data_IF_004124585049
#
_entry.id   IF_004124585049
#
_cell.length_a   1.000
_cell.length_b   1.000
_cell.length_c   1.000
_cell.angle_alpha   90.00
_cell.angle_beta   90.00
_cell.angle_gamma   90.00
#
_symmetry.space_group_name_H-M   'P 1'
#
loop_
_entity.id
_entity.type
_entity.pdbx_description
1 polymer ?
#
# COMPACT_ATOMS: atom_id res chain seq x y z
N UNK A 1 -5.54 1.10 -15.99
CA UNK A 1 -4.48 1.11 -17.28
C UNK A 1 -3.30 0.60 -16.86
N UNK A 2 -3.09 -0.38 -17.48
CA UNK A 2 -1.52 -1.22 -17.70
C UNK A 2 -0.42 -0.93 -16.87
N UNK A 3 0.39 -1.33 -15.81
CA UNK A 3 1.69 -0.42 -16.05
C UNK A 3 2.66 -0.89 -17.30
N UNK A 4 3.48 0.67 -17.47
CA UNK A 4 4.06 1.18 -18.55
C UNK A 4 5.20 0.11 -18.62
N UNK A 5 5.55 -0.64 -19.81
CA UNK A 5 6.71 -1.98 -19.62
C UNK A 5 5.82 -3.05 -19.53
N UNK A 6 4.95 -3.15 -18.83
CA UNK A 6 4.44 -4.78 -18.47
C UNK A 6 4.91 -6.28 -19.15
N UNK A 7 5.31 -7.10 -18.75
CA UNK A 7 5.81 -7.95 -19.63
C UNK A 7 4.38 -9.13 -19.99
N UNK A 8 4.56 -9.52 -21.33
CA UNK A 8 4.09 -10.35 -21.67
C UNK A 8 3.80 -12.08 -21.26
N UNK A 9 2.52 -12.13 -20.42
CA UNK A 9 2.90 -13.08 -19.65
C UNK A 9 3.38 -14.71 -20.50
N UNK A 10 2.97 -14.71 -21.78
CA UNK A 10 3.64 -15.88 -22.63
C UNK A 10 5.22 -16.15 -22.62
N UNK A 11 6.05 -15.03 -22.62
CA UNK A 11 6.86 -14.71 -22.84
C UNK A 11 7.40 -15.06 -21.47
N UNK A 12 7.39 -14.95 -20.52
CA UNK A 12 7.81 -15.50 -19.08
C UNK A 12 7.34 -16.85 -18.68
N UNK A 13 6.08 -17.39 -19.07
CA UNK A 13 5.62 -18.43 -18.53
C UNK A 13 6.76 -19.52 -18.64
N UNK A 14 6.96 -19.90 -19.93
CA UNK A 14 8.08 -21.16 -20.14
C UNK A 14 9.31 -21.04 -18.80
N UNK A 15 9.94 -19.65 -18.95
CA UNK A 15 10.92 -19.56 -18.05
C UNK A 15 10.82 -19.69 -16.65
N UNK A 16 9.18 -19.25 -16.07
CA UNK A 16 9.20 -19.24 -14.65
C UNK A 16 8.47 -20.86 -14.56
N UNK A 17 8.20 -21.64 -15.47
CA UNK A 17 7.66 -23.26 -15.10
C UNK A 17 9.63 -24.03 -14.91
N UNK A 18 10.61 -23.54 -15.84
CA UNK A 18 11.65 -23.92 -15.59
C UNK A 18 11.83 -23.90 -13.95
N UNK A 19 12.07 -22.71 -13.68
CA UNK A 19 12.70 -22.28 -12.04
C UNK A 19 11.80 -22.31 -11.27
N UNK A 20 10.06 -22.80 -11.22
CA UNK A 20 9.60 -23.22 -10.29
C UNK A 20 9.86 -24.41 -10.32
N UNK A 21 10.30 -25.54 -10.89
CA UNK A 21 10.49 -26.68 -10.91
C UNK A 21 11.71 -26.92 -10.55
N UNK A 22 12.84 -25.58 -10.31
CA UNK A 22 14.46 -25.89 -10.06
C UNK A 22 14.12 -25.35 -8.26
N UNK A 23 12.94 -24.92 -7.96
CA UNK A 23 12.62 -24.26 -6.36
C UNK A 23 12.03 -26.02 -5.59
N UNK A 24 11.56 -26.39 -6.48
CA UNK A 24 10.65 -28.01 -6.09
C UNK A 24 11.54 -29.45 -6.33
N UNK A 25 12.99 -29.65 -6.06
CA UNK A 25 13.46 -30.69 -6.26
C UNK A 25 13.13 -32.02 -6.38
N UNK A 26 12.18 -32.26 -5.39
CA UNK A 26 11.03 -33.09 -5.16
C UNK A 26 9.95 -33.40 -5.53
N UNK A 27 9.65 -32.46 -6.46
CA UNK A 27 8.38 -32.11 -7.31
C UNK A 27 8.74 -33.25 -8.91
N UNK A 28 7.90 -33.81 -10.02
CA UNK A 28 7.95 -33.68 -11.15
C UNK A 28 6.49 -33.48 -11.88
N UNK A 29 6.66 -33.39 -13.11
CA UNK A 29 5.91 -32.73 -13.64
C UNK A 29 5.13 -31.21 -13.99
N UNK A 30 5.94 -30.23 -13.19
CA UNK A 30 5.94 -29.15 -12.97
C UNK A 30 5.15 -28.16 -14.17
N UNK A 31 4.17 -27.93 -14.19
CA UNK A 31 3.49 -26.97 -15.17
C UNK A 31 2.83 -25.72 -14.78
N UNK A 32 3.10 -23.96 -15.50
CA UNK A 32 1.97 -22.71 -14.72
C UNK A 32 1.05 -23.28 -16.28
N UNK A 33 -0.06 -24.08 -15.76
CA UNK A 33 -1.28 -23.80 -17.26
C UNK A 33 -1.68 -22.50 -17.34
N UNK A 34 -2.31 -22.04 -16.48
CA UNK A 34 -2.71 -20.15 -17.04
C UNK A 34 -1.49 -19.27 -16.00
N UNK A 35 -1.55 -18.17 -16.97
CA UNK A 35 -0.82 -17.17 -16.33
C UNK A 35 -1.02 -15.42 -17.05
N UNK A 36 -1.97 -15.28 -16.44
CA UNK A 36 -2.71 -13.70 -16.88
C UNK A 36 -2.28 -12.20 -15.75
N UNK A 37 -2.53 -11.16 -16.21
CA UNK A 37 -2.75 -10.13 -16.18
C UNK A 37 -3.88 -9.90 -15.11
N UNK A 38 -3.91 -9.39 -13.76
CA UNK A 38 -5.76 -9.02 -12.91
C UNK A 38 -5.76 -7.25 -14.05
N UNK A 39 -7.38 -7.52 -14.15
CA UNK A 39 -8.17 -6.22 -14.71
C UNK A 39 -7.51 -5.01 -13.91
N UNK A 40 -7.28 -5.25 -12.50
CA UNK A 40 -7.17 -4.06 -11.87
C UNK A 40 -5.25 -4.29 -10.89
N UNK A 41 -4.53 -4.15 -11.55
CA UNK A 41 -2.78 -4.48 -10.66
C UNK A 41 -2.56 -2.81 -10.61
N UNK A 42 -2.31 -2.70 -9.14
CA UNK A 42 -1.54 -1.41 -8.91
C UNK A 42 -0.11 -0.97 -9.40
N UNK A 43 -0.18 0.61 -9.57
CA UNK A 43 0.51 1.26 -10.37
C UNK A 43 2.39 0.85 -9.91
N UNK A 44 2.55 0.70 -8.74
CA UNK A 44 4.08 0.20 -8.03
C UNK A 44 4.97 -1.21 -8.70
N UNK A 45 3.65 -2.55 -8.70
CA UNK A 45 4.40 -3.63 -8.78
C UNK A 45 3.33 -4.11 -10.37
N UNK A 46 4.50 -4.88 -10.58
CA UNK A 46 3.42 -5.94 -11.68
C UNK A 46 2.83 -7.05 -10.84
N UNK A 47 1.56 -7.22 -11.48
CA UNK A 47 1.01 -8.36 -10.70
C UNK A 47 0.59 -9.67 -11.86
N UNK A 48 0.91 -10.95 -11.27
CA UNK A 48 0.47 -11.81 -12.60
C UNK A 48 -0.53 -12.95 -11.54
N UNK A 49 -1.76 -13.42 -12.04
CA UNK A 49 -2.21 -14.71 -11.76
C UNK A 49 -2.11 -15.62 -12.39
N UNK A 50 -1.43 -16.74 -11.78
CA UNK A 50 -0.90 -17.96 -12.05
C UNK A 50 -1.61 -19.32 -11.69
N UNK A 51 -2.28 -20.27 -12.17
CA UNK A 51 -2.46 -21.44 -12.03
C UNK A 51 -1.32 -22.95 -12.42
N UNK A 52 -0.83 -23.40 -11.68
CA UNK A 52 0.14 -24.15 -11.62
C UNK A 52 -0.31 -25.89 -10.93
N UNK A 53 0.51 -26.77 -11.71
CA UNK A 53 0.55 -27.95 -11.49
C UNK A 53 1.24 -28.67 -11.17
N UNK A 54 1.57 -29.78 -10.10
CA UNK A 54 3.17 -30.75 -10.62
C UNK A 54 2.51 -31.69 -9.71
N UNK A 55 3.44 -32.50 -9.50
CA UNK A 55 3.54 -34.06 -8.89
C UNK A 55 4.54 -34.09 -7.56
N UNK A 56 3.85 -34.18 -6.30
CA UNK A 56 4.64 -34.19 -4.91
C UNK A 56 3.85 -35.68 -4.56
N UNK A 57 5.32 -36.47 -4.10
CA UNK A 57 4.84 -37.60 -3.04
C UNK A 57 3.84 -38.54 -4.00
N UNK A 58 4.10 -38.29 -4.92
CA UNK A 58 2.99 -39.56 -6.04
C UNK A 58 1.54 -38.41 -6.44
N UNK A 59 1.10 -37.38 -5.64
CA UNK A 59 -0.08 -36.81 -5.79
C UNK A 59 0.33 -35.37 -6.61
N UNK A 60 -0.95 -35.53 -7.33
CA UNK A 60 -0.67 -34.68 -8.06
C UNK A 60 -1.50 -33.53 -7.19
N UNK A 61 -0.91 -31.83 -7.06
CA UNK A 61 -0.74 -30.84 -6.48
C UNK A 61 -1.67 -30.15 -7.77
N UNK A 62 -2.97 -29.01 -7.51
CA UNK A 62 -3.16 -27.90 -8.17
C UNK A 62 -3.04 -26.47 -6.88
N UNK A 63 -2.40 -25.97 -7.83
CA UNK A 63 -1.99 -24.45 -7.45
C UNK A 63 -3.10 -22.99 -7.70
N UNK A 64 -3.12 -22.22 -6.89
CA UNK A 64 -3.51 -20.61 -7.54
C UNK A 64 -2.46 -19.94 -6.87
N UNK A 65 -1.62 -19.57 -7.58
CA UNK A 65 -0.80 -18.30 -7.07
C UNK A 65 -0.98 -16.95 -7.43
N UNK A 66 -0.27 -16.30 -6.81
CA UNK A 66 0.37 -14.56 -7.71
C UNK A 66 1.59 -14.27 -7.42
N UNK A 67 2.12 -14.03 -8.75
CA UNK A 67 3.71 -13.22 -8.67
C UNK A 67 3.36 -11.72 -8.49
N UNK A 68 4.42 -11.49 -7.74
CA UNK A 68 4.31 -9.79 -7.34
C UNK A 68 5.75 -9.61 -8.51
N UNK A 69 6.17 -8.75 -9.36
CA UNK A 69 7.28 -8.29 -9.77
C UNK A 69 7.74 -7.24 -9.70
N UNK A 70 8.49 -6.67 -9.74
CA UNK A 70 9.11 -5.21 -9.56
C UNK A 70 9.37 -4.87 -10.86
N UNK A 71 8.65 -3.33 -11.35
CA UNK A 71 8.18 -3.12 -12.62
C UNK A 71 9.74 -2.18 -13.42
N UNK A 72 10.28 -2.85 -14.54
CA UNK A 72 11.57 -2.41 -15.14
C UNK A 72 11.44 -1.11 -15.18
N UNK A 73 10.57 -0.19 -15.10
CA UNK A 73 10.82 0.88 -15.82
C UNK A 73 9.86 2.11 -14.69
N UNK A 74 9.29 2.08 -13.25
CA UNK A 74 8.55 2.95 -12.62
C UNK A 74 9.15 2.50 -10.77
N UNK A 75 9.61 3.78 -10.29
CA UNK A 75 9.96 4.06 -9.22
C UNK A 75 8.73 5.11 -8.37
N UNK A 76 8.04 5.00 -7.82
CA UNK A 76 7.17 5.99 -6.77
C UNK A 76 7.84 6.22 -5.23
N UNK A 77 8.95 5.30 -5.34
CA UNK A 77 9.58 5.53 -3.74
C UNK A 77 10.88 5.39 -4.41
N UNK A 78 12.17 6.21 -3.35
CA UNK A 78 13.27 6.36 -3.78
C UNK A 78 14.33 5.02 -3.22
N UNK A 79 13.46 3.96 -2.70
CA UNK A 79 14.30 3.09 -1.95
C UNK A 79 13.63 1.94 -1.44
N UNK A 80 13.36 1.24 -3.04
CA UNK A 80 12.41 -0.36 -2.85
C UNK A 80 13.27 -1.31 -3.21
N UNK A 81 13.29 -2.50 -2.67
CA UNK A 81 13.51 -3.89 -2.52
C UNK A 81 12.38 -4.89 -1.83
N UNK A 82 11.90 -5.15 -3.50
CA UNK A 82 10.39 -6.04 -3.57
C UNK A 82 10.50 -6.96 -2.72
N UNK A 83 11.57 -7.68 -2.74
CA UNK A 83 11.92 -9.20 -2.12
C UNK A 83 12.11 -8.92 -0.80
N UNK A 84 12.82 -7.36 0.06
CA UNK A 84 13.18 -7.65 1.50
C UNK A 84 11.93 -6.98 2.08
N UNK A 85 11.07 -6.16 1.39
CA UNK A 85 9.99 -5.08 1.92
C UNK A 85 8.88 -6.25 1.95
N UNK A 86 8.67 -6.55 0.67
CA UNK A 86 6.93 -7.42 0.51
C UNK A 86 6.96 -8.35 0.75
N UNK A 87 8.41 -9.18 0.58
CA UNK A 87 8.08 -11.00 0.52
C UNK A 87 8.61 -11.26 1.95
N UNK A 88 9.28 -10.73 2.15
CA UNK A 88 10.07 -11.32 3.73
C UNK A 88 9.00 -10.86 4.60
N UNK A 89 8.08 -9.43 4.78
CA UNK A 89 7.32 -9.35 5.65
C UNK A 89 6.26 -9.86 5.71
N UNK A 90 5.68 -10.35 4.26
CA UNK A 90 5.02 -11.08 4.58
C UNK A 90 4.96 -12.53 5.13
N UNK A 91 6.37 -13.06 5.02
CA UNK A 91 6.77 -14.23 5.56
C UNK A 91 6.94 -14.38 6.94
N UNK A 92 7.37 -13.46 7.35
CA UNK A 92 7.54 -12.90 9.26
C UNK A 92 6.06 -12.96 9.20
N UNK A 93 4.98 -11.99 8.89
CA UNK A 93 3.47 -11.69 9.56
C UNK A 93 3.19 -13.59 9.57
N UNK A 94 3.40 -14.36 8.71
CA UNK A 94 2.48 -15.34 8.36
C UNK A 94 3.12 -16.32 9.83
N UNK A 95 4.54 -16.24 9.93
CA UNK A 95 5.44 -16.93 10.77
C UNK A 95 4.89 -16.81 12.34
N UNK A 96 4.46 -15.39 12.60
CA UNK A 96 5.23 -14.91 13.94
C UNK A 96 4.01 -14.16 14.73
N UNK A 97 2.77 -13.96 13.67
CA UNK A 97 2.02 -12.92 13.78
C UNK A 97 0.42 -13.30 13.32
N UNK A 98 -0.32 -12.91 13.95
CA UNK A 98 -2.00 -13.25 12.95
C UNK A 98 -2.42 -12.43 12.48
N UNK A 99 -1.87 -11.48 11.90
CA UNK A 99 -1.88 -10.68 10.70
C UNK A 99 -2.40 -11.53 9.70
N UNK A 100 -3.43 -11.52 9.02
CA UNK A 100 -3.59 -12.19 8.24
C UNK A 100 -3.06 -11.75 6.84
N UNK A 101 -1.89 -12.94 6.21
CA UNK A 101 -1.22 -12.60 4.89
C UNK A 101 -1.27 -13.65 4.11
N UNK A 102 -1.03 -13.50 2.72
CA UNK A 102 -1.12 -14.86 2.33
C UNK A 102 0.04 -15.54 1.67
N UNK A 103 0.14 -16.61 2.25
CA UNK A 103 1.19 -17.88 2.49
C UNK A 103 2.18 -17.39 1.24
N UNK A 104 3.54 -17.04 2.01
CA UNK A 104 4.87 -16.53 0.66
C UNK A 104 5.66 -17.83 0.59
N UNK A 105 5.78 -18.11 -0.60
CA UNK A 105 5.80 -19.70 -1.39
C UNK A 105 8.01 -19.16 -2.07
N UNK A 106 7.84 -18.42 -2.87
CA UNK A 106 9.43 -18.19 -3.52
C UNK A 106 9.82 -17.02 -3.46
N UNK A 107 10.55 -16.29 -3.48
CA UNK A 107 11.44 -15.51 -4.04
C UNK A 107 12.60 -15.38 -4.59
N UNK A 108 12.75 -14.38 -5.73
CA UNK A 108 13.82 -14.93 -6.80
C UNK A 108 14.81 -13.19 -7.00
N UNK A 109 15.89 -12.65 -6.50
CA UNK A 109 16.48 -11.76 -7.25
C UNK A 109 17.26 -11.22 -8.14
N UNK A 110 17.21 -12.88 -8.97
CA UNK A 110 18.10 -12.79 -10.15
C UNK A 110 17.33 -11.86 -11.48
N UNK A 111 17.49 -10.89 -11.69
CA UNK A 111 17.01 -10.59 -12.58
C UNK A 111 17.05 -10.89 -14.25
N UNK A 112 17.80 -11.85 -14.51
CA UNK A 112 17.82 -12.59 -15.23
C UNK A 112 17.18 -13.36 -15.99
N UNK A 113 16.03 -14.09 -14.91
CA UNK A 113 14.93 -14.60 -15.18
C UNK A 113 13.70 -14.11 -15.80
N UNK A 114 13.25 -12.96 -15.30
CA UNK A 114 12.28 -12.29 -15.97
C UNK A 114 12.33 -10.70 -16.36
N UNK A 115 13.63 -10.30 -16.16
CA UNK A 115 13.92 -8.85 -16.08
C UNK A 115 13.80 -7.86 -14.65
N UNK A 116 13.36 -8.44 -13.81
CA UNK A 116 13.25 -7.60 -12.15
C UNK A 116 13.03 -8.70 -11.04
N UNK A 117 13.70 -8.80 -9.98
CA UNK A 117 12.70 -9.19 -8.89
C UNK A 117 11.35 -9.58 -8.94
N UNK A 118 11.19 -10.64 -8.18
CA UNK A 118 9.91 -11.33 -7.77
C UNK A 118 9.74 -12.20 -6.58
N UNK A 119 8.46 -12.17 -6.55
CA UNK A 119 8.35 -13.47 -5.78
C UNK A 119 7.09 -14.10 -5.74
N UNK A 120 6.29 -15.34 -5.31
CA UNK A 120 5.28 -15.64 -5.56
C UNK A 120 4.66 -16.14 -4.51
N UNK A 121 3.24 -15.93 -3.93
CA UNK A 121 2.49 -16.49 -3.05
C UNK A 121 0.81 -16.98 -3.26
N UNK A 122 0.60 -17.45 -2.33
CA UNK A 122 -0.62 -18.22 -2.51
C UNK A 122 -1.88 -17.16 -2.89
N UNK A 123 -2.80 -17.49 -3.48
CA UNK A 123 -4.19 -15.96 -4.25
C UNK A 123 -4.85 -17.29 -2.91
N UNK A 124 -5.71 -15.87 -2.90
CA UNK A 124 -6.61 -15.93 -1.42
C UNK A 124 -7.91 -15.40 -2.67
N UNK A 125 -9.29 -16.44 -2.18
CA UNK A 125 -10.59 -15.92 -2.38
C UNK A 125 -11.16 -15.47 -1.79
N UNK A 126 -11.15 -14.06 -2.22
CA UNK A 126 -11.85 -12.95 -1.34
C UNK A 126 -12.20 -11.87 -2.58
N UNK A 127 -12.72 -10.50 -1.89
CA UNK A 127 -12.85 -9.25 -2.53
C UNK A 127 -12.14 -8.25 -1.99
N UNK A 128 -11.98 -7.15 -2.89
CA UNK A 128 -10.82 -5.98 -2.52
C UNK A 128 -11.88 -5.12 -2.80
N UNK A 129 -11.75 -3.97 -2.13
CA UNK A 129 -12.16 -2.67 -2.25
C UNK A 129 -12.05 -2.00 -3.26
N UNK A 130 -12.83 -1.44 -3.90
CA UNK A 130 -12.12 -0.72 -5.43
C UNK A 130 -11.73 0.76 -4.84
N UNK A 131 -10.42 1.05 -5.48
CA UNK A 131 -9.86 2.42 -5.28
C UNK A 131 -10.91 3.78 -6.35
N UNK A 132 -11.05 3.04 -7.69
CA UNK A 132 -11.55 3.97 -8.90
C UNK A 132 -12.60 3.15 -9.48
N UNK A 133 -13.67 3.35 -9.83
CA UNK A 133 -14.57 4.07 -8.52
C UNK A 133 -14.41 4.21 -7.30
N UNK A 134 -14.18 4.79 -6.27
CA UNK A 134 -13.98 4.41 -4.75
C UNK A 134 -15.32 3.42 -4.09
N UNK A 135 -15.01 2.71 -3.23
CA UNK A 135 -15.60 1.61 -2.39
C UNK A 135 -16.77 2.41 -1.83
N UNK A 136 -17.12 3.68 -1.71
CA UNK A 136 -18.13 4.56 -1.37
C UNK A 136 -19.34 4.88 -2.35
N UNK A 137 -18.69 4.97 -3.53
CA UNK A 137 -19.65 4.99 -4.93
C UNK A 137 -20.35 3.59 -5.38
N UNK A 138 -19.36 2.55 -5.24
CA UNK A 138 -19.50 1.31 -5.91
C UNK A 138 -19.13 0.22 -5.14
N UNK A 139 -19.50 -0.85 -5.63
CA UNK A 139 -19.18 -1.83 -5.06
C UNK A 139 -19.74 -3.25 -4.15
N UNK A 140 -19.32 -3.93 -3.33
CA UNK A 140 -19.81 -4.77 -2.45
C UNK A 140 -19.92 -3.86 -1.05
N UNK A 141 -19.61 -2.93 -0.41
CA UNK A 141 -19.46 -1.94 0.53
C UNK A 141 -20.75 -1.21 0.29
N UNK A 142 -20.96 -0.86 -1.08
CA UNK A 142 -22.55 -0.01 -1.25
C UNK A 142 -23.56 -0.50 -0.90
N UNK A 143 -23.76 -2.05 -1.95
CA UNK A 143 -24.55 -3.04 -1.66
C UNK A 143 -24.65 -3.85 -0.01
N UNK A 144 -23.59 -3.37 1.03
CA UNK A 144 -23.95 -3.75 2.51
C UNK A 144 -25.11 -2.94 2.97
N UNK A 145 -25.70 -3.95 3.75
CA UNK A 145 -26.37 -3.21 5.38
C UNK A 145 -25.60 -2.44 5.92
N UNK A 146 -26.48 -1.09 6.96
CA UNK A 146 -25.65 -0.66 7.52
C UNK A 146 -25.14 -1.63 8.44
N UNK A 147 -25.03 -2.78 9.18
CA UNK A 147 -24.73 -3.62 10.52
C UNK A 147 -23.44 -4.03 9.70
N UNK A 148 -23.57 -4.32 7.97
CA UNK A 148 -22.15 -5.56 7.88
C UNK A 148 -21.08 -4.46 7.30
N UNK A 149 -21.47 -2.64 6.88
CA UNK A 149 -20.98 -1.81 6.68
C UNK A 149 -20.04 -1.36 7.95
N UNK A 150 -20.74 -1.64 9.21
CA UNK A 150 -19.87 -1.54 10.89
C UNK A 150 -19.10 -2.83 11.03
N UNK A 151 -19.37 -4.02 11.16
CA UNK A 151 -18.38 -4.96 11.24
C UNK A 151 -17.41 -4.98 9.75
N UNK A 152 -17.69 -4.81 8.86
CA UNK A 152 -16.59 -4.44 7.76
C UNK A 152 -15.25 -3.24 7.85
N UNK A 153 -16.01 -2.00 8.66
CA UNK A 153 -15.02 -1.10 8.84
C UNK A 153 -14.50 -1.56 10.61
N UNK A 154 -14.88 -1.91 11.14
CA UNK A 154 -14.37 -2.37 12.04
C UNK A 154 -13.20 -3.98 12.09
N UNK A 155 -13.73 -4.19 11.41
CA UNK A 155 -12.79 -5.64 11.19
C UNK A 155 -11.38 -5.16 10.13
N UNK A 156 -11.43 -3.87 9.54
CA UNK A 156 -10.24 -3.07 8.62
C UNK A 156 -9.81 -2.32 9.76
N UNK A 157 -10.09 -1.49 10.56
CA UNK A 157 -9.44 -0.74 11.33
C UNK A 157 -8.42 -2.01 12.38
N UNK A 158 -9.47 -2.65 13.18
CA UNK A 158 -9.15 -4.17 13.61
C UNK A 158 -7.40 -4.86 13.00
N UNK A 159 -7.67 -4.91 11.72
CA UNK A 159 -6.63 -5.87 11.13
C UNK A 159 -5.49 -4.88 10.80
N UNK A 160 -5.48 -3.40 10.61
CA UNK A 160 -4.43 -2.41 10.90
C UNK A 160 -3.53 -2.29 12.12
N UNK A 161 -4.60 -2.60 13.66
CA UNK A 161 -4.03 -2.91 15.20
C UNK A 161 -3.65 -3.49 15.47
N UNK A 162 -3.44 -4.91 14.54
CA UNK A 162 -3.08 -6.09 14.56
C UNK A 162 -1.74 -5.78 14.23
N UNK A 163 -0.92 -5.05 13.08
CA UNK A 163 0.25 -4.64 12.40
C UNK A 163 0.75 -4.45 13.82
N UNK A 164 0.06 -3.23 13.88
CA UNK A 164 1.19 -2.13 15.52
C UNK A 164 1.28 -3.52 16.24
N UNK A 165 1.06 -4.09 16.99
CA UNK A 165 0.74 -4.83 18.12
C UNK A 165 1.86 -6.01 17.87
N UNK A 166 2.49 -6.25 16.44
CA UNK A 166 3.51 -7.29 16.24
C UNK A 166 4.72 -7.24 17.02
N UNK A 167 5.20 -8.16 17.52
CA UNK A 167 6.60 -7.72 18.63
C UNK A 167 7.73 -7.72 17.00
N UNK A 168 8.18 -6.63 16.81
CA UNK A 168 8.97 -6.64 15.96
C UNK A 168 10.42 -6.85 15.43
N UNK A 169 10.39 -7.29 16.95
CA UNK A 169 12.28 -7.90 17.52
C UNK A 169 12.12 -9.40 17.08
N UNK A 170 10.68 -9.91 18.33
CA UNK A 170 10.75 -11.30 18.18
C UNK A 170 10.58 -11.80 17.00
N UNK A 171 9.91 -11.23 15.86
CA UNK A 171 9.55 -11.60 15.02
C UNK A 171 10.87 -11.59 13.54
N UNK A 172 11.60 -11.03 13.92
CA UNK A 172 12.82 -10.88 12.87
C UNK A 172 12.66 -9.46 12.00
N UNK A 173 12.12 -8.54 12.39
CA UNK A 173 12.06 -6.96 11.58
C UNK A 173 13.10 -6.12 11.74
N UNK A 174 13.84 -6.40 12.57
CA UNK A 174 15.29 -5.53 12.03
C UNK A 174 16.34 -5.20 11.22
N UNK A 175 15.54 -6.09 9.79
CA UNK A 175 16.18 -5.74 8.86
C UNK A 175 15.38 -4.11 8.08
N UNK A 176 14.58 -3.95 8.91
CA UNK A 176 13.75 -2.57 8.69
C UNK A 176 14.74 -1.29 9.09
N UNK A 177 15.35 -1.73 10.04
CA UNK A 177 16.45 -0.34 10.65
C UNK A 177 16.98 0.21 9.46
N UNK A 178 16.87 1.04 9.10
CA UNK A 178 17.42 1.90 7.83
C UNK A 178 18.03 2.95 8.32
N UNK A 179 19.79 2.51 9.07
CA UNK A 179 20.49 3.37 9.91
C UNK A 179 21.19 4.66 9.20
N UNK A 180 21.34 4.24 7.93
CA UNK A 180 21.83 5.62 7.26
C UNK A 180 20.65 6.64 7.22
N UNK A 181 19.33 6.58 7.51
CA UNK A 181 18.44 7.57 7.57
C UNK A 181 18.22 7.94 9.42
N UNK A 182 19.11 7.60 10.22
CA UNK A 182 19.52 8.04 11.30
C UNK A 182 18.92 6.97 12.44
N UNK A 183 18.48 7.28 13.87
CA UNK A 183 19.12 6.72 15.03
C UNK A 183 17.42 5.92 14.98
N UNK A 184 16.94 4.76 14.79
CA UNK A 184 15.49 4.24 14.99
C UNK A 184 14.51 4.79 15.46
N UNK A 185 13.71 4.70 15.25
CA UNK A 185 12.49 5.86 15.49
C UNK A 185 12.07 7.27 15.29
N UNK A 186 11.84 8.30 15.96
CA UNK A 186 11.61 9.52 15.01
C UNK A 186 12.46 10.36 14.37
N UNK A 187 13.77 10.42 14.50
CA UNK A 187 14.56 10.69 13.86
C UNK A 187 15.14 9.79 11.94
N UNK A 188 14.57 8.17 12.55
CA UNK A 188 15.13 7.86 11.43
C UNK A 188 14.09 8.12 10.29
N UNK A 189 12.98 8.39 10.62
CA UNK A 189 11.45 8.15 9.85
C UNK A 189 11.44 9.74 9.58
N UNK A 190 11.78 10.63 9.92
CA UNK A 190 12.29 12.28 9.61
C UNK A 190 13.30 12.16 8.47
N UNK A 191 14.56 11.38 8.95
CA UNK A 191 15.33 10.87 7.07
C UNK A 191 15.36 10.75 6.47
N UNK A 192 14.40 9.54 6.87
CA UNK A 192 13.94 8.65 5.74
C UNK A 192 12.94 9.50 4.79
N UNK A 193 11.72 10.67 5.22
CA UNK A 193 10.81 11.64 4.44
C UNK A 193 11.80 12.62 3.94
N UNK A 194 12.87 12.65 4.40
CA UNK A 194 13.98 14.38 4.09
C UNK A 194 14.06 14.07 2.75
N UNK A 195 15.10 12.38 2.47
CA UNK A 195 15.51 11.69 1.27
C UNK A 195 14.76 12.14 0.46
N UNK A 196 13.46 11.44 0.67
CA UNK A 196 11.83 10.69 -0.09
C UNK A 196 11.90 12.58 -0.79
N UNK A 197 11.62 13.11 0.03
CA UNK A 197 11.05 14.43 -0.45
C UNK A 197 12.60 15.50 -1.75
N UNK A 198 13.75 14.97 -1.42
CA UNK A 198 15.04 15.66 -1.73
C UNK A 198 14.93 14.49 -3.37
N UNK A 199 14.92 13.31 -3.48
CA UNK A 199 14.38 12.69 -4.21
C UNK A 199 13.32 12.87 -5.53
N UNK A 200 12.65 12.71 -4.85
CA UNK A 200 11.00 13.60 -5.50
C UNK A 200 11.24 14.82 -6.17
N UNK A 201 11.28 15.61 -5.67
CA UNK A 201 11.45 17.10 -5.89
C UNK A 201 12.70 17.48 -7.03
N UNK A 202 14.21 16.80 -6.43
CA UNK A 202 14.69 17.20 -7.34
C UNK A 202 15.87 18.48 -7.57
N UNK A 203 15.05 19.12 -6.14
CA UNK A 203 14.97 20.44 -6.31
C UNK A 203 14.53 21.57 -6.37
N UNK A 204 13.20 20.86 -7.09
CA UNK A 204 11.98 22.23 -7.54
C UNK A 204 11.69 22.27 -6.23
N UNK A 205 10.48 23.63 -6.37
CA UNK A 205 9.82 24.10 -5.19
C UNK A 205 8.43 24.13 -5.59
N UNK A 206 7.51 23.59 -4.45
CA UNK A 206 6.07 22.98 -4.53
C UNK A 206 5.35 23.64 -3.62
N UNK A 207 4.10 24.12 -4.12
CA UNK A 207 3.15 25.33 -3.49
C UNK A 207 3.08 24.45 -2.06
N UNK A 208 2.46 23.40 -2.01
CA UNK A 208 2.03 22.54 -0.41
C UNK A 208 3.06 21.78 -0.03
N UNK A 209 3.91 20.82 -1.04
CA UNK A 209 5.25 20.03 -0.56
C UNK A 209 6.36 20.53 0.84
N UNK A 210 6.65 21.97 -0.16
CA UNK A 210 7.50 23.13 0.88
C UNK A 210 6.76 23.32 2.31
N UNK A 211 5.36 23.96 1.91
CA UNK A 211 4.96 24.41 3.26
C UNK A 211 5.07 23.03 4.43
N UNK A 212 4.44 21.97 4.04
CA UNK A 212 3.97 20.89 4.75
C UNK A 212 5.51 20.12 5.22
N UNK A 213 6.48 19.94 4.16
CA UNK A 213 7.56 19.80 5.19
C UNK A 213 7.86 20.47 6.16
N UNK A 214 8.02 22.10 6.16
CA UNK A 214 8.41 23.21 6.90
C UNK A 214 7.60 23.05 8.06
N UNK A 215 6.51 22.84 8.40
CA UNK A 215 5.54 22.36 8.92
C UNK A 215 5.65 21.30 10.31
N UNK A 216 5.68 20.02 9.20
CA UNK A 216 6.30 18.62 10.17
C UNK A 216 7.78 18.36 10.31
N UNK A 217 8.62 19.37 10.13
CA UNK A 217 9.91 19.79 11.03
C UNK A 217 10.05 20.36 11.99
N UNK A 218 8.65 21.20 12.46
CA UNK A 218 8.79 21.91 13.25
C UNK A 218 7.83 21.18 14.54
N UNK A 219 6.84 20.69 13.78
CA UNK A 219 6.12 19.97 14.73
C UNK A 219 6.59 18.09 14.81
N UNK A 220 7.37 17.84 14.63
CA UNK A 220 8.20 16.21 14.66
C UNK A 220 7.75 15.78 16.14
N UNK A 221 6.75 14.90 16.42
CA UNK A 221 6.57 14.80 17.79
C UNK A 221 7.96 14.03 18.22
N UNK A 222 8.12 13.82 19.58
CA UNK A 222 8.89 13.00 20.69
C UNK A 222 8.45 12.06 20.63
N UNK A 223 8.15 10.87 19.59
CA UNK A 223 7.45 9.26 20.18
C UNK A 223 8.16 8.44 20.36
N UNK A 224 9.76 8.19 20.22
CA UNK A 224 10.08 7.58 20.12
C UNK A 224 10.35 6.12 21.25
N UNK A 225 9.27 6.44 21.54
CA UNK A 225 9.02 5.28 23.14
C UNK A 225 8.00 3.86 21.89
N UNK A 226 7.55 4.83 21.46
CA UNK A 226 6.82 4.00 19.99
C UNK A 226 7.35 3.30 19.05
N UNK A 227 8.37 2.53 18.97
CA UNK A 227 8.77 1.38 17.76
C UNK A 227 7.98 0.20 17.56
N UNK A 228 7.13 0.35 16.66
CA UNK A 228 5.93 -0.42 16.27
C UNK A 228 6.22 -0.81 15.09
N UNK A 229 5.52 -1.76 14.20
CA UNK A 229 5.24 -2.04 12.64
C UNK A 229 4.70 -1.30 12.45
N UNK A 230 5.06 -0.96 11.31
CA UNK A 230 4.00 0.32 10.37
C UNK A 230 3.59 -0.50 9.03
N UNK A 231 2.42 -0.36 8.72
CA UNK A 231 2.28 -0.77 7.46
C UNK A 231 2.70 -0.11 6.19
N UNK A 232 2.46 1.38 6.51
CA UNK A 232 2.43 2.29 5.16
C UNK A 232 1.60 2.66 4.74
N UNK A 233 1.03 1.65 3.86
CA UNK A 233 -0.24 1.67 3.08
C UNK A 233 -1.29 1.06 3.46
N UNK A 234 -1.63 1.47 4.57
CA UNK A 234 -2.89 1.18 5.57
C UNK A 234 -4.50 1.70 5.24
N UNK A 235 -4.66 1.02 4.39
CA UNK A 235 -5.87 1.46 3.52
C UNK A 235 -7.04 0.16 3.10
N UNK A 236 -8.36 0.35 3.25
CA UNK A 236 -9.28 -0.83 3.26
C UNK A 236 -8.55 -1.14 1.29
N UNK A 237 -8.66 -0.37 0.53
CA UNK A 237 -8.34 -1.14 -1.24
C UNK A 237 -6.65 -2.15 -1.00
N UNK A 238 -5.86 -2.07 0.10
CA UNK A 238 -5.56 -3.04 0.74
C UNK A 238 -5.21 -4.12 1.50
N UNK A 239 -7.04 -4.19 1.47
CA UNK A 239 -7.60 -5.13 2.51
C UNK A 239 -8.86 -6.44 1.83
N UNK A 240 -7.94 -7.33 1.68
CA UNK A 240 -9.16 -8.84 1.00
C UNK A 240 -9.98 -9.01 1.65
N UNK A 241 -10.99 -9.31 1.98
CA UNK A 241 -12.42 -9.64 2.51
C UNK A 241 -13.13 -10.86 1.89
N UNK A 242 -13.83 -11.86 2.59
CA UNK A 242 -14.03 -13.00 2.27
C UNK A 242 -15.24 -13.31 3.67
N UNK A 243 -15.40 -14.45 4.13
CA UNK A 243 -16.78 -15.03 4.91
C UNK A 243 -18.18 -14.64 3.87
N UNK A 244 -18.81 -15.43 4.90
CA UNK A 244 -20.26 -15.40 4.18
C UNK A 244 -20.89 -13.91 3.65
N UNK A 245 -20.65 -12.88 4.28
CA UNK A 245 -20.63 -11.57 3.91
C UNK A 245 -19.66 -10.26 3.48
N UNK A 246 -18.56 -11.19 3.17
CA UNK A 246 -17.17 -10.05 3.16
C UNK A 246 -17.14 -9.27 3.89
N UNK A 247 -16.97 -9.91 5.17
CA UNK A 247 -16.74 -8.71 6.34
C UNK A 247 -15.36 -8.90 6.73
N UNK A 248 -14.97 -9.99 6.65
CA UNK A 248 -13.65 -10.71 7.49
C UNK A 248 -12.29 -10.28 6.71
N UNK A 249 -11.64 -9.47 7.19
CA UNK A 249 -9.98 -9.23 6.48
C UNK A 249 -9.39 -10.57 6.19
N UNK A 250 -9.34 -11.25 5.38
CA UNK A 250 -8.48 -12.50 5.19
C UNK A 250 -6.99 -12.27 4.50
N UNK A 251 -6.85 -10.93 4.11
CA UNK A 251 -5.91 -11.01 3.52
C UNK A 251 -5.45 -9.03 3.59
N UNK A 252 -4.16 -8.71 4.06
CA UNK A 252 -3.52 -7.56 3.76
C UNK A 252 -2.42 -7.84 3.22
N UNK A 253 -2.36 -6.54 1.90
CA UNK A 253 -1.25 -6.44 1.14
C UNK A 253 -0.66 -5.28 1.27
N UNK A 254 0.49 -4.94 -0.13
CA UNK A 254 1.41 -3.95 -0.61
C UNK A 254 1.81 -3.32 0.68
N UNK A 255 3.15 -4.21 1.05
CA UNK A 255 4.05 -4.20 1.74
C UNK A 255 5.43 -2.99 1.65
N UNK A 256 5.16 -2.32 0.52
CA UNK A 256 6.32 -1.45 0.06
C UNK A 256 6.44 -0.66 0.58
N UNK A 257 5.71 -0.23 1.57
CA UNK A 257 6.00 1.36 2.59
C UNK A 257 6.36 0.57 3.73
N UNK A 258 6.40 -0.04 4.15
CA UNK A 258 6.70 -1.34 5.65
C UNK A 258 7.50 -0.67 5.92
N UNK A 259 7.83 -0.14 7.50
CA UNK A 259 9.21 0.29 8.08
C UNK A 259 8.56 0.56 9.91
N UNK A 260 9.38 0.78 10.59
CA UNK A 260 9.44 0.79 12.20
C UNK A 260 9.23 2.61 12.46
N UNK A 261 8.44 2.50 13.61
CA UNK A 261 7.77 4.06 13.71
C UNK A 261 6.45 3.77 15.06
N UNK A 262 6.32 4.99 14.96
CA UNK A 262 4.88 4.96 15.30
C UNK A 262 3.41 4.30 14.38
N UNK A 263 3.11 3.58 15.30
CA UNK A 263 1.78 2.98 14.27
C UNK A 263 0.54 3.90 14.07
N UNK A 264 0.32 4.83 15.02
CA UNK A 264 -0.34 6.17 14.63
C UNK A 264 -0.20 6.87 13.30
N UNK A 265 1.20 6.74 12.47
CA UNK A 265 1.40 6.90 11.29
C UNK A 265 0.33 5.92 10.30
N UNK A 266 0.28 4.85 10.48
CA UNK A 266 -0.90 4.01 9.94
C UNK A 266 -2.53 4.27 10.00
N UNK A 267 -2.84 4.94 10.56
CA UNK A 267 -3.70 5.48 11.54
C UNK A 267 -4.17 7.03 10.27
N UNK A 268 -3.10 7.88 10.77
CA UNK A 268 -3.41 9.19 9.76
C UNK A 268 -3.29 8.86 8.73
N UNK A 269 -2.71 8.06 8.25
CA UNK A 269 -3.10 7.24 6.31
C UNK A 269 -3.89 6.93 5.88
N UNK A 270 -4.49 5.78 7.01
CA UNK A 270 -5.91 5.66 6.68
C UNK A 270 -7.32 6.65 6.78
N UNK A 271 -7.40 7.91 7.54
CA UNK A 271 -7.81 8.85 8.03
C UNK A 271 -8.03 9.61 6.63
N UNK A 272 -6.77 9.97 6.33
CA UNK A 272 -6.56 10.91 4.99
C UNK A 272 -6.70 10.14 4.01
N UNK A 273 -6.66 8.75 3.66
CA UNK A 273 -6.95 7.67 3.14
C UNK A 273 -8.83 8.08 2.65
N UNK A 274 -9.36 7.69 3.33
CA UNK A 274 -10.92 7.77 3.83
C UNK A 274 -11.14 9.10 3.24
N UNK A 275 -10.22 10.47 3.78
CA UNK A 275 -11.31 11.85 3.04
C UNK A 275 -10.76 11.89 1.92
N UNK A 276 -9.85 11.20 1.34
CA UNK A 276 -9.22 11.39 0.36
C UNK A 276 -10.06 10.70 -1.20
N UNK A 277 -10.54 9.57 -0.56
CA UNK A 277 -11.56 8.91 -1.43
C UNK A 277 -13.23 9.53 -1.31
N UNK A 278 -13.08 9.93 -0.35
CA UNK A 278 -14.81 10.18 -0.05
C UNK A 278 -14.70 11.63 -0.68
N UNK A 279 -13.66 12.92 -0.82
CA UNK A 279 -13.85 14.00 -1.61
C UNK A 279 -13.22 14.19 -2.81
N UNK A 280 -13.04 13.44 -3.21
CA UNK A 280 -12.24 13.03 -4.75
C UNK A 280 -12.98 12.58 -5.65
N UNK A 281 -14.26 11.61 -4.66
CA UNK A 281 -15.16 11.35 -5.45
C UNK A 281 -16.68 12.06 -5.36
N UNK A 282 -16.57 13.02 -4.64
CA UNK A 282 -18.16 13.82 -4.50
C UNK A 282 -19.09 13.03 -3.40
N UNK A 283 -18.64 12.40 -2.78
CA UNK A 283 -19.14 11.21 -1.89
C UNK A 283 -19.39 11.40 -0.36
N UNK A 284 -20.03 11.05 0.00
CA UNK A 284 -20.35 11.15 1.20
C UNK A 284 -19.91 9.70 2.18
N UNK A 285 -20.09 10.40 3.02
CA UNK A 285 -20.00 8.80 4.24
C UNK A 285 -20.55 7.80 4.30
N UNK A 286 -20.97 6.39 4.21
CA UNK A 286 -21.95 5.63 3.65
C UNK A 286 -22.37 5.14 5.37
N UNK A 287 -23.94 5.18 5.89
CA UNK A 287 -24.12 4.76 7.02
C UNK A 287 -23.68 3.47 7.63
N UNK A 288 -23.47 3.22 8.74
CA UNK A 288 -22.62 2.34 9.46
C UNK A 288 -20.86 2.00 9.04
N UNK A 289 -20.48 2.85 8.05
CA UNK A 289 -18.87 3.48 8.39
C UNK A 289 -18.52 4.33 9.62
N UNK A 290 -17.42 4.03 10.26
CA UNK A 290 -16.44 4.86 11.07
C UNK A 290 -15.95 6.14 10.26
N UNK A 291 -16.81 6.90 10.80
CA UNK A 291 -15.86 8.45 10.99
C UNK A 291 -14.40 8.61 11.02
N UNK A 292 -14.34 10.10 11.23
CA UNK A 292 -12.87 10.28 11.96
C UNK A 292 -13.06 10.08 13.33
N UNK A 293 -13.70 10.41 13.95
CA UNK A 293 -13.35 10.63 15.48
C UNK A 293 -14.37 8.89 16.23
N UNK A 294 -14.93 8.27 15.40
CA UNK A 294 -15.03 6.61 15.78
C UNK A 294 -13.91 5.88 15.21
N UNK A 295 -12.91 6.39 14.16
CA UNK A 295 -11.88 5.27 13.82
C UNK A 295 -10.91 5.63 15.05
N UNK A 296 -10.27 6.83 15.16
CA UNK A 296 -9.43 7.14 16.31
C UNK A 296 -10.21 6.00 17.57
N UNK A 297 -10.92 6.45 18.29
CA UNK A 297 -11.73 5.81 19.18
C UNK A 297 -11.55 4.22 19.07
N UNK A 298 -11.78 3.64 18.37
CA UNK A 298 -11.82 1.91 18.03
C UNK A 298 -10.41 1.86 17.77
N UNK A 299 -9.72 2.76 17.17
CA UNK A 299 -8.05 2.25 17.64
C UNK A 299 -7.69 2.57 18.52
N UNK A 300 -7.45 3.57 19.38
CA UNK A 300 -7.10 3.82 20.86
C UNK A 300 -7.86 2.41 21.89
N UNK A 301 -9.21 2.08 21.75
CA UNK A 301 -9.43 0.75 22.19
C UNK A 301 -8.70 -0.22 21.63
N UNK A 302 -8.36 -0.70 20.73
CA UNK A 302 -7.38 -2.03 20.36
C UNK A 302 -5.96 -1.64 20.42
N UNK A 303 -5.93 -0.49 20.22
CA UNK A 303 -3.82 -0.44 20.65
C UNK A 303 -4.11 -0.97 22.33
N UNK A 304 -5.09 0.02 23.13
CA UNK A 304 -5.12 -0.01 23.96
C UNK A 304 -4.39 1.62 25.19
N UNK A 305 -3.90 2.62 23.70
CA UNK A 305 -3.35 3.46 24.40
C UNK A 305 -3.77 4.69 23.57
N UNK A 306 -3.63 6.00 24.11
CA UNK A 306 -3.93 7.34 23.33
C UNK A 306 -3.29 7.46 21.61
N UNK A 307 -4.22 7.73 20.96
CA UNK A 307 -3.25 8.43 19.40
C UNK A 307 -3.16 9.89 20.23
N UNK A 308 -2.22 10.32 20.55
CA UNK A 308 -1.75 11.78 20.41
C UNK A 308 -1.17 12.55 19.49
N UNK A 309 -1.09 12.13 18.14
CA UNK A 309 -0.30 12.95 17.22
C UNK A 309 -1.06 12.78 15.81
N UNK A 310 -2.55 12.41 15.76
CA UNK A 310 -3.15 12.32 14.66
C UNK A 310 -2.92 13.15 13.75
N UNK A 311 -3.57 14.54 13.96
CA UNK A 311 -3.09 15.77 13.01
C UNK A 311 -2.24 15.68 12.54
N UNK A 312 -0.85 15.55 13.18
CA UNK A 312 0.53 15.07 12.47
C UNK A 312 0.49 14.31 11.46
N UNK A 313 -0.02 12.99 11.89
CA UNK A 313 0.09 11.82 10.81
C UNK A 313 -0.60 12.10 9.72
N UNK A 314 -1.87 12.72 10.02
CA UNK A 314 -2.57 13.08 8.96
C UNK A 314 -1.95 13.59 8.00
N UNK A 315 -1.29 14.99 8.32
CA UNK A 315 -0.52 15.86 7.53
C UNK A 315 1.19 15.03 6.77
N UNK A 316 1.49 14.67 7.29
CA UNK A 316 2.53 13.69 7.15
C UNK A 316 1.94 12.47 5.92
N UNK A 317 0.34 11.98 5.91
CA UNK A 317 -0.10 11.04 4.40
C UNK A 317 -0.12 12.25 3.64
N UNK A 318 -0.88 13.64 3.96
CA UNK A 318 -0.94 13.97 3.07
C UNK A 318 0.79 14.96 2.14
N UNK A 319 1.50 14.79 2.88
CA UNK A 319 2.84 14.71 2.51
C UNK A 319 3.59 14.12 1.53
N UNK A 320 3.02 12.89 2.19
CA UNK A 320 3.87 11.68 1.36
C UNK A 320 2.98 11.38 0.33
N UNK A 321 1.72 11.48 -0.02
CA UNK A 321 1.18 11.42 -1.05
C UNK A 321 1.50 12.42 -2.34
N UNK A 322 1.53 13.41 -1.65
CA UNK A 322 1.36 14.68 -2.72
C UNK A 322 2.83 14.39 -3.03
N UNK A 323 3.80 14.03 -2.62
CA UNK A 323 5.39 12.86 -3.22
C UNK A 323 5.16 12.34 -4.44
N UNK A 324 4.08 11.19 -3.80
CA UNK A 324 3.72 10.18 -4.35
C UNK A 324 2.82 10.59 -6.16
N UNK A 325 2.24 11.46 -6.25
CA UNK A 325 1.56 12.36 -7.08
C UNK A 325 2.21 13.17 -7.82
N UNK A 326 3.35 13.81 -7.14
CA UNK A 326 4.60 14.31 -8.59
C UNK A 326 5.45 13.10 -9.10
N UNK A 327 5.56 12.06 -8.81
CA UNK A 327 6.14 10.60 -9.56
C UNK A 327 5.19 9.98 -10.42
N UNK A 328 3.88 10.15 -9.95
CA UNK A 328 2.89 9.35 -11.15
C UNK A 328 3.06 10.75 -12.45
N UNK A 329 2.68 11.88 -12.01
CA UNK A 329 2.80 13.17 -12.91
C UNK A 329 3.69 12.94 -14.23
N UNK A 330 5.16 12.63 -13.14
CA UNK A 330 6.47 12.16 -14.13
C UNK A 330 6.16 11.42 -14.80
N UNK A 331 5.11 10.80 -14.83
CA UNK A 331 5.84 8.86 -15.16
C UNK A 331 4.55 9.36 -16.30
N UNK A 332 3.07 9.58 -15.88
CA UNK A 332 2.23 10.25 -16.80
C UNK A 332 2.45 10.85 -18.16
N UNK A 333 3.77 11.85 -18.23
CA UNK A 333 3.99 12.50 -18.85
C UNK A 333 5.37 12.49 -19.80
N UNK A 334 5.76 10.98 -19.16
CA UNK A 334 7.17 10.54 -19.56
C UNK A 334 5.97 9.31 -20.33
N UNK A 335 5.26 8.87 -20.50
CA UNK A 335 4.35 7.91 -21.24
C UNK A 335 3.38 8.68 -22.16
N UNK A 336 2.90 9.49 -21.77
CA UNK A 336 2.04 10.57 -22.86
C UNK A 336 2.54 11.35 -23.59
N UNK A 337 3.42 12.11 -23.63
CA UNK A 337 4.13 12.73 -24.20
C UNK A 337 3.97 14.43 -24.00
N UNK A 338 2.56 14.49 -22.78
CA UNK A 338 1.91 15.38 -22.85
C UNK A 338 2.40 15.97 -21.61
N UNK A 339 2.80 17.59 -21.48
CA UNK A 339 3.62 18.30 -20.54
C UNK A 339 2.29 18.65 -19.59
N UNK A 340 1.22 19.17 -20.27
CA UNK A 340 0.31 19.55 -19.55
C UNK A 340 -0.21 18.64 -18.28
N UNK A 341 -0.22 17.32 -18.39
CA UNK A 341 -0.33 16.32 -17.02
C UNK A 341 0.70 16.77 -16.16
N UNK A 342 1.66 17.80 -16.24
CA UNK A 342 2.33 17.46 -15.52
C UNK A 342 1.84 19.19 -14.27
N UNK A 343 0.93 19.37 -14.60
CA UNK A 343 0.33 20.63 -13.93
C UNK A 343 -0.84 19.51 -12.66
N UNK A 344 -1.01 18.01 -12.69
CA UNK A 344 -1.49 16.98 -11.69
C UNK A 344 -0.61 17.24 -10.91
N UNK A 345 0.73 17.24 -10.50
CA UNK A 345 1.50 17.95 -9.49
C UNK A 345 1.35 18.52 -8.75
N UNK A 346 0.63 19.62 -9.01
CA UNK A 346 0.23 20.65 -8.07
C UNK A 346 -1.39 20.14 -7.84
N UNK A 347 -2.27 20.36 -8.82
CA UNK A 347 -3.65 20.53 -9.17
C UNK A 347 -4.04 18.92 -8.94
N UNK A 348 -4.47 18.31 -7.50
CA UNK A 348 -4.84 17.27 -7.49
C UNK A 348 -5.65 17.13 -5.51
N UNK A 349 -6.80 16.41 -5.97
CA UNK A 349 -7.27 15.87 -4.85
C UNK A 349 -6.47 15.70 -3.46
N UNK A 350 -5.49 15.52 -4.11
CA UNK A 350 -4.55 15.24 -2.38
C UNK A 350 -4.05 16.19 -2.03
N UNK A 351 -3.08 16.88 -3.03
CA UNK A 351 -2.80 18.41 -2.57
C UNK A 351 -3.62 19.46 -1.84
N UNK A 352 -5.02 19.51 -2.91
CA UNK A 352 -6.06 20.16 -2.36
C UNK A 352 -6.37 20.04 -0.44
N UNK A 353 -6.85 18.58 -0.51
CA UNK A 353 -7.11 18.78 1.35
C UNK A 353 -5.77 18.74 2.15
N UNK A 354 -4.38 18.06 1.11
CA UNK A 354 -3.48 18.23 2.73
C UNK A 354 -3.47 20.18 2.50
N UNK A 355 -3.27 20.99 1.21
CA UNK A 355 -3.35 22.41 1.87
C UNK A 355 -4.34 22.66 2.95
N UNK A 356 -5.24 22.27 2.71
CA UNK A 356 -6.86 22.66 4.06
C UNK A 356 -6.12 22.31 5.40
N UNK A 357 -6.07 20.81 5.36
CA UNK A 357 -5.28 20.81 6.67
C UNK A 357 -4.65 21.77 6.84
N UNK A 358 -3.53 21.84 6.32
CA UNK A 358 -2.36 23.21 6.97
C UNK A 358 -2.98 24.52 6.74
N UNK A 359 -3.88 24.71 6.58
CA UNK A 359 -4.80 26.08 6.37
C UNK A 359 -3.73 27.40 5.35
N UNK A 360 -3.28 26.66 4.34
CA UNK A 360 -2.62 27.34 3.13
C UNK A 360 -3.71 27.60 2.37
N UNK A 361 -3.12 28.30 1.93
CA UNK A 361 -4.03 29.25 0.17
C UNK A 361 -3.11 28.34 -0.90
N UNK A 362 -3.55 28.13 -1.98
CA UNK A 362 -2.61 27.93 -3.22
C UNK A 362 -3.85 28.54 -4.14
N UNK A 363 -3.61 29.38 -4.98
CA UNK A 363 -4.73 30.04 -6.29
C UNK A 363 -5.16 28.38 -6.97
N UNK A 364 -7.02 28.48 -7.13
CA UNK A 364 -6.88 27.36 -8.27
C UNK A 364 -6.98 25.76 -7.66
N UNK A 365 -6.17 25.60 -5.99
CA UNK A 365 -6.17 24.31 -5.70
C UNK A 365 -7.57 24.00 -5.11
N UNK A 366 -8.10 24.90 -4.63
CA UNK A 366 -9.50 24.49 -3.89
C UNK A 366 -10.88 23.91 -4.98
N UNK A 367 -10.44 24.76 -6.06
CA UNK A 367 -11.37 24.45 -6.84
C UNK A 367 -11.39 22.30 -7.98
N UNK A 368 -10.46 22.43 -7.32
CA UNK A 368 -10.31 20.69 -8.02
C UNK A 368 -10.96 19.69 -7.15
N UNK A 369 -11.50 20.03 -5.41
CA UNK A 369 -13.03 18.76 -5.55
C UNK A 369 -13.92 19.46 -4.88
N UNK A 370 -14.29 21.13 -6.33
CA UNK A 370 -15.53 21.41 -6.47
C UNK A 370 -15.72 20.02 -7.78
N UNK A 371 -16.30 19.45 -7.94
CA UNK A 371 -17.02 19.25 -8.89
C UNK A 371 -17.77 19.97 -9.84
N UNK A 372 -17.85 19.81 -11.62
CA UNK A 372 -18.92 20.20 -11.97
C UNK A 372 -20.14 19.71 -11.69
N UNK A 373 -21.08 20.31 -11.56
CA UNK A 373 -22.52 19.86 -10.98
C UNK A 373 -23.41 19.52 -12.30
N UNK A 374 -22.82 18.39 -12.77
CA UNK A 374 -23.31 17.85 -14.29
C UNK A 374 -24.71 16.87 -14.17
#
# INVERSE_FOLDING_TARGET
MPVAGQRDPEQIRGVLTEWMAEQMPEASDVTITDLVVPQSSGFSNETFLLDATWTENGERVDAELVLRSQPVMSLLFPEIDLVTQQYLSMKLLGEHSNVPVPRTRWAERDTSIIGGPFFMMDRLDGIVPGDAPPYTESGFVVDMTDEQRARWAYNGVEALTRVGKVDWEAAGFGHLDQKHHGTLGPQQRRGYFQNYKNWAMKGESHPVIDPAWDWLVANWPDDGEFIELCWGDARPGNQMYGGPDNTEVIGVFDWEMVSLGNSESDLGWWLFLQQFSIESAGATLLPGMLDRASTIALWEQLMGRPASHVDFYEILAGFQFSLVMVKLAEMYVAESGDPSIGAMAVYNPVTAITARLLGIEVPGLAAVLERPQG
#
